data_IF_972230291036
#
_entry.id   IF_972230291036
#
_cell.length_a   1.000
_cell.length_b   1.000
_cell.length_c   1.000
_cell.angle_alpha   90.00
_cell.angle_beta   90.00
_cell.angle_gamma   90.00
#
_symmetry.space_group_name_H-M   'P 1'
#
loop_
_entity.id
_entity.type
_entity.pdbx_description
1 polymer ?
#
# COMPACT_ATOMS: atom_id res chain seq x y z
N UNK A 1 -1.39 -14.12 -13.09
CA UNK A 1 -1.18 -12.85 -14.02
C UNK A 1 -0.57 -13.48 -15.41
N UNK A 2 -0.50 -13.10 -16.55
CA UNK A 2 -0.16 -13.74 -17.72
C UNK A 2 1.19 -12.83 -17.64
N UNK A 3 2.64 -13.22 -18.35
CA UNK A 3 3.53 -12.44 -18.75
C UNK A 3 3.19 -11.12 -19.93
N UNK A 4 1.63 -11.49 -20.29
CA UNK A 4 1.38 -10.12 -21.43
C UNK A 4 1.18 -9.01 -20.43
N UNK A 5 0.26 -9.16 -19.28
CA UNK A 5 -0.25 -8.32 -18.08
C UNK A 5 1.25 -6.98 -17.62
N UNK A 6 2.01 -8.04 -17.52
CA UNK A 6 3.24 -7.16 -17.15
C UNK A 6 4.27 -6.99 -17.91
N UNK A 7 3.56 -7.24 -19.40
CA UNK A 7 4.37 -6.31 -20.96
C UNK A 7 4.18 -5.36 -21.00
N UNK A 8 2.15 -5.47 -21.01
CA UNK A 8 1.73 -3.96 -20.53
C UNK A 8 1.81 -2.99 -19.66
N UNK A 9 1.99 -3.40 -18.65
CA UNK A 9 2.45 -2.37 -17.37
C UNK A 9 3.43 -1.88 -18.02
N UNK A 10 4.79 -2.44 -18.34
CA UNK A 10 5.75 -1.81 -18.78
C UNK A 10 5.71 -1.24 -20.13
N UNK A 11 5.26 -1.52 -21.16
CA UNK A 11 4.97 -0.71 -22.20
C UNK A 11 4.25 0.96 -22.09
N UNK A 12 3.67 0.48 -21.31
CA UNK A 12 2.59 1.83 -20.95
C UNK A 12 3.24 3.15 -20.01
N UNK A 13 4.38 2.69 -19.13
CA UNK A 13 5.23 3.13 -18.06
C UNK A 13 6.19 4.09 -18.95
N UNK A 14 6.79 3.02 -20.03
CA UNK A 14 7.73 3.25 -21.54
C UNK A 14 7.33 4.38 -22.05
N UNK A 15 6.12 4.46 -22.17
CA UNK A 15 5.58 5.58 -23.18
C UNK A 15 4.97 6.46 -22.86
N UNK A 16 5.08 6.49 -21.41
CA UNK A 16 4.34 7.95 -20.01
C UNK A 16 5.58 8.42 -20.10
N UNK A 17 6.66 7.81 -19.66
CA UNK A 17 8.26 8.12 -19.62
C UNK A 17 8.74 8.67 -21.22
N UNK A 18 8.59 8.52 -22.27
CA UNK A 18 9.48 8.75 -23.42
C UNK A 18 8.17 9.92 -24.11
N UNK A 19 7.13 10.15 -23.38
CA UNK A 19 6.04 11.57 -23.58
C UNK A 19 6.18 12.87 -22.73
N UNK A 20 7.20 12.27 -21.41
CA UNK A 20 7.27 13.48 -20.84
C UNK A 20 7.95 14.58 -21.64
N UNK A 21 7.80 15.96 -20.80
CA UNK A 21 8.64 16.72 -21.58
C UNK A 21 9.94 16.55 -20.36
N UNK A 22 11.23 17.36 -21.68
CA UNK A 22 11.96 17.28 -21.08
C UNK A 22 12.60 18.00 -19.57
N UNK A 23 11.87 19.10 -19.71
CA UNK A 23 12.16 20.15 -18.31
C UNK A 23 11.43 19.19 -17.11
N UNK A 24 10.12 18.62 -17.18
CA UNK A 24 9.79 17.43 -16.20
C UNK A 24 11.11 16.32 -15.83
N UNK A 25 11.37 15.70 -17.10
CA UNK A 25 12.46 14.23 -17.16
C UNK A 25 13.47 14.97 -16.25
N UNK A 26 13.99 15.82 -15.98
CA UNK A 26 15.17 16.73 -15.53
C UNK A 26 14.54 16.96 -13.65
N UNK A 27 13.78 17.23 -13.33
CA UNK A 27 12.50 17.42 -12.05
C UNK A 27 13.04 15.79 -11.66
N UNK A 28 12.96 15.04 -12.18
CA UNK A 28 12.83 13.57 -11.67
C UNK A 28 13.81 13.05 -11.27
N UNK A 29 15.38 13.86 -11.54
CA UNK A 29 16.57 13.30 -11.02
C UNK A 29 17.34 14.65 -10.44
N UNK A 30 16.54 15.56 -9.83
CA UNK A 30 17.11 16.57 -9.37
C UNK A 30 17.03 16.34 -7.51
N UNK A 31 18.37 15.99 -6.75
CA UNK A 31 18.38 16.06 -5.33
C UNK A 31 17.55 16.86 -4.39
N UNK A 32 16.40 16.72 -4.14
CA UNK A 32 15.74 17.59 -3.30
C UNK A 32 16.37 17.84 -1.82
N UNK A 33 16.53 18.75 -1.39
CA UNK A 33 16.88 18.54 0.12
C UNK A 33 16.62 17.61 0.77
N UNK A 34 17.15 17.09 1.99
CA UNK A 34 16.00 16.05 2.73
C UNK A 34 15.53 17.16 4.28
N UNK A 35 14.41 17.04 4.03
CA UNK A 35 13.37 18.11 4.84
C UNK A 35 13.94 17.80 6.32
N UNK A 36 14.55 19.25 7.24
CA UNK A 36 14.98 18.83 8.23
C UNK A 36 14.26 18.81 9.38
N UNK A 37 14.50 17.43 9.93
CA UNK A 37 13.80 16.63 11.11
C UNK A 37 13.41 17.39 12.32
N UNK A 38 11.62 18.07 12.62
CA UNK A 38 11.09 18.64 13.54
C UNK A 38 11.47 17.21 14.98
N UNK A 39 12.40 17.46 15.44
CA UNK A 39 12.07 16.57 16.69
C UNK A 39 10.98 16.64 17.80
N UNK A 40 9.91 16.21 17.39
CA UNK A 40 8.14 15.66 18.35
C UNK A 40 9.24 15.22 19.85
N UNK A 41 9.31 15.81 20.57
CA UNK A 41 9.71 15.29 22.02
C UNK A 41 8.06 14.51 22.61
N UNK A 42 8.11 13.27 21.68
CA UNK A 42 7.38 12.16 22.33
C UNK A 42 7.15 11.61 23.37
N UNK A 43 6.58 11.37 24.31
CA UNK A 43 6.26 10.57 25.50
C UNK A 43 7.01 9.06 24.76
N UNK A 44 7.79 8.35 25.16
CA UNK A 44 8.49 7.07 24.93
C UNK A 44 7.78 6.01 25.39
N UNK A 45 6.66 5.52 24.31
CA UNK A 45 5.81 4.23 24.54
C UNK A 45 7.03 3.36 24.48
N UNK A 46 8.06 3.12 25.05
CA UNK A 46 8.77 1.40 25.10
C UNK A 46 8.17 1.15 26.01
N UNK A 47 7.81 -0.36 25.65
CA UNK A 47 7.52 -1.42 25.87
C UNK A 47 5.70 -2.42 25.16
N UNK A 48 5.39 -1.42 24.05
CA UNK A 48 4.22 -2.36 23.26
C UNK A 48 4.78 -2.32 22.17
N UNK A 49 4.98 -2.90 21.77
CA UNK A 49 4.96 -3.61 20.23
C UNK A 49 4.09 -4.10 19.94
N UNK A 50 3.13 -3.64 19.52
CA UNK A 50 1.87 -4.05 19.07
C UNK A 50 1.71 -4.37 17.46
N UNK A 51 2.42 -5.77 17.43
CA UNK A 51 2.58 -6.50 16.29
C UNK A 51 1.24 -6.54 15.47
N UNK A 52 0.74 -6.01 14.44
CA UNK A 52 -0.30 -6.20 13.37
C UNK A 52 -0.43 -7.92 12.58
N UNK A 53 -2.05 -7.87 12.60
CA UNK A 53 -2.12 -9.07 11.94
C UNK A 53 -1.98 -8.55 10.60
N UNK A 54 -2.07 -9.70 9.77
CA UNK A 54 -2.49 -9.45 8.43
C UNK A 54 -3.73 -9.77 8.45
N UNK A 55 -4.50 -9.04 7.12
CA UNK A 55 -5.78 -9.70 6.82
C UNK A 55 -5.61 -10.34 5.54
N UNK A 56 -6.41 -11.19 5.38
CA UNK A 56 -6.56 -12.04 4.13
C UNK A 56 -6.82 -11.54 2.66
N UNK A 57 -6.14 -11.28 2.06
CA UNK A 57 -6.79 -10.04 0.64
C UNK A 57 -7.75 -10.33 0.19
N UNK A 58 -8.24 -11.35 -0.35
CA UNK A 58 -9.58 -12.16 -0.70
C UNK A 58 -10.76 -11.70 -0.17
N UNK A 59 -10.66 -11.50 1.50
CA UNK A 59 -11.20 -10.90 2.41
C UNK A 59 -11.03 -9.59 2.45
N UNK A 60 -9.95 -9.06 2.43
CA UNK A 60 -9.97 -8.06 2.58
C UNK A 60 -10.67 -7.26 1.49
N UNK A 61 -9.82 -7.55 -0.20
CA UNK A 61 -11.08 -7.30 -1.16
C UNK A 61 -12.81 -7.38 -1.51
N UNK A 62 -12.95 -8.36 -1.02
CA UNK A 62 -14.56 -8.36 -1.19
C UNK A 62 -15.52 -7.74 -0.34
N UNK A 63 -14.58 -7.41 1.09
CA UNK A 63 -15.07 -6.78 2.18
C UNK A 63 -14.99 -5.29 1.60
N UNK A 64 -14.20 -4.72 0.68
CA UNK A 64 -14.05 -3.42 0.45
C UNK A 64 -15.36 -3.42 -1.08
N UNK A 65 -14.94 -4.67 -1.93
CA UNK A 65 -16.67 -4.14 -2.76
C UNK A 65 -17.62 -4.11 -2.31
N UNK A 66 -18.18 -4.93 -0.84
CA UNK A 66 -19.40 -5.07 -0.46
C UNK A 66 -19.62 -3.29 -0.03
N UNK A 67 -19.13 -2.53 0.13
CA UNK A 67 -18.64 -1.00 0.41
C UNK A 67 -19.03 -0.86 -0.73
N UNK A 68 -19.18 -0.54 -2.03
CA UNK A 68 -19.75 0.03 -3.15
C UNK A 68 -21.05 0.54 -2.81
N UNK A 69 -21.00 1.81 -3.37
CA UNK A 69 -22.53 2.66 -3.16
C UNK A 69 -23.10 2.47 -2.19
N UNK A 70 -22.30 2.42 -1.01
CA UNK A 70 -22.38 2.64 0.31
C UNK A 70 -21.71 3.92 0.87
N UNK A 71 -22.01 5.00 1.98
CA UNK A 71 -21.50 5.81 2.88
C UNK A 71 -19.98 5.10 3.21
N UNK A 72 -19.67 4.72 3.27
CA UNK A 72 -18.08 3.49 3.51
C UNK A 72 -17.22 2.99 1.93
N UNK A 73 -17.93 4.30 0.78
CA UNK A 73 -17.35 3.36 -0.79
C UNK A 73 -15.92 4.25 -0.55
N UNK A 74 -15.51 5.51 -0.13
CA UNK A 74 -14.33 6.15 -0.06
C UNK A 74 -13.39 5.03 0.91
N UNK A 75 -13.77 4.33 2.13
CA UNK A 75 -12.93 3.74 3.16
C UNK A 75 -12.70 2.52 1.98
N UNK A 76 -13.84 2.09 1.58
CA UNK A 76 -13.55 0.67 0.71
C UNK A 76 -12.60 0.98 -0.50
N UNK A 77 -12.53 2.47 -1.19
CA UNK A 77 -11.49 2.71 -2.24
C UNK A 77 -9.71 2.26 -1.50
N UNK A 78 -10.13 2.94 -0.24
CA UNK A 78 -8.91 2.98 0.33
C UNK A 78 -8.42 1.59 0.48
N UNK A 79 -9.05 0.65 1.07
CA UNK A 79 -8.91 -0.99 1.28
C UNK A 79 -7.91 -1.56 0.27
N UNK A 80 -8.36 -1.25 -0.69
CA UNK A 80 -8.15 -1.63 -2.05
C UNK A 80 -6.75 -1.10 -2.80
N UNK A 81 -6.62 0.18 -2.56
CA UNK A 81 -5.19 0.82 -2.92
C UNK A 81 -4.43 -0.10 -2.00
N UNK A 82 -4.75 -0.49 -1.15
CA UNK A 82 -3.83 -0.76 0.35
C UNK A 82 -3.30 -1.91 0.09
N UNK A 83 -4.35 -2.62 -0.19
CA UNK A 83 -3.85 -4.54 -0.65
C UNK A 83 -3.55 -4.62 -2.25
N UNK A 84 -3.12 -3.33 -2.80
CA UNK A 84 -2.85 -3.63 -4.63
C UNK A 84 -1.84 -2.73 -4.41
N UNK A 85 -1.65 -2.38 -3.48
CA UNK A 85 -0.08 -1.07 -3.77
C UNK A 85 1.15 -1.44 -2.57
N UNK A 86 0.00 -1.41 -1.60
CA UNK A 86 1.63 -1.84 -0.45
C UNK A 86 1.98 -0.53 0.14
N UNK A 87 1.21 0.52 -0.01
CA UNK A 87 1.33 2.03 0.25
C UNK A 87 1.69 1.67 1.82
N UNK A 88 2.23 2.94 2.68
CA UNK A 88 1.95 3.39 3.78
C UNK A 88 0.84 4.12 3.95
N UNK A 89 -0.15 4.11 5.08
CA UNK A 89 -1.25 5.04 4.50
C UNK A 89 -0.85 6.01 4.66
N UNK A 90 0.23 7.05 4.91
CA UNK A 90 0.26 8.48 5.00
C UNK A 90 0.60 8.60 2.83
N UNK A 91 1.05 7.91 2.14
CA UNK A 91 1.40 7.74 0.96
C UNK A 91 -0.28 7.69 0.47
N UNK A 92 -1.14 6.88 0.89
CA UNK A 92 -2.11 6.39 0.16
C UNK A 92 -3.05 8.01 0.22
N UNK A 93 -3.16 8.60 1.85
CA UNK A 93 -3.89 9.95 1.61
C UNK A 93 -3.09 10.75 1.02
N UNK A 94 -2.60 10.64 0.34
CA UNK A 94 -1.91 11.84 -0.62
C UNK A 94 -2.68 11.98 -1.78
N UNK A 95 -2.76 10.57 -2.26
CA UNK A 95 -3.42 10.55 -3.70
C UNK A 95 -4.19 11.49 -4.21
N UNK A 96 -4.43 12.37 -4.75
CA UNK A 96 -5.56 13.06 -5.62
C UNK A 96 -5.68 12.00 -6.82
N UNK A 97 -7.10 12.25 -7.41
CA UNK A 97 -8.17 12.12 -8.50
C UNK A 97 -7.30 11.60 -9.42
N UNK A 98 -6.81 13.14 -9.70
CA UNK A 98 -5.60 12.93 -11.36
C UNK A 98 -4.67 11.82 -11.19
N UNK A 99 -3.87 11.33 -9.96
CA UNK A 99 -3.10 10.24 -9.34
C UNK A 99 -3.70 8.85 -10.64
N UNK A 100 -5.02 8.37 -10.04
CA UNK A 100 -5.90 7.09 -10.65
C UNK A 100 -6.13 7.88 -12.57
N UNK A 101 -6.73 8.59 -12.67
CA UNK A 101 -6.68 9.04 -14.25
C UNK A 101 -5.52 8.85 -15.03
N UNK A 102 -4.64 9.22 -14.40
CA UNK A 102 -3.24 9.09 -14.97
C UNK A 102 -2.65 7.16 -14.85
N UNK A 103 -3.29 6.80 -14.44
CA UNK A 103 -3.17 5.43 -14.07
C UNK A 103 -1.59 5.06 -13.44
N UNK A 104 -0.72 6.01 -13.28
CA UNK A 104 0.34 5.83 -12.59
C UNK A 104 0.53 7.07 -11.14
N UNK A 105 0.95 6.47 -10.08
CA UNK A 105 1.64 7.51 -8.86
C UNK A 105 2.93 7.81 -8.80
N UNK A 106 3.57 9.33 -8.94
CA UNK A 106 5.05 9.34 -8.90
C UNK A 106 5.03 9.29 -7.12
N UNK A 107 5.60 8.87 -6.79
CA UNK A 107 6.02 8.60 -5.27
C UNK A 107 7.60 9.63 -5.38
N UNK A 108 7.62 10.35 -4.54
CA UNK A 108 8.59 10.67 -3.59
C UNK A 108 9.10 9.66 -2.18
N UNK A 109 10.02 9.07 -2.07
CA UNK A 109 10.42 7.77 -0.56
C UNK A 109 10.63 9.26 0.39
N UNK A 110 9.92 9.24 1.35
CA UNK A 110 10.30 9.76 2.72
C UNK A 110 11.37 10.16 2.68
N UNK A 111 12.17 8.95 2.71
CA UNK A 111 13.12 8.47 3.13
C UNK A 111 14.51 8.56 2.61
N UNK A 112 14.36 8.59 1.36
CA UNK A 112 15.43 8.79 0.42
C UNK A 112 15.39 9.89 -0.85
N UNK A 113 14.01 10.70 -1.18
CA UNK A 113 13.92 11.15 -1.63
C UNK A 113 13.86 11.19 -3.08
N UNK A 114 14.27 9.97 -3.36
CA UNK A 114 14.06 8.85 -4.86
C UNK A 114 12.49 9.07 -5.46
N UNK A 115 12.15 9.34 -6.89
CA UNK A 115 11.30 8.92 -7.27
C UNK A 115 11.12 7.48 -7.32
N UNK A 116 9.34 7.44 -7.13
CA UNK A 116 9.06 5.42 -7.36
C UNK A 116 7.86 5.89 -8.17
N UNK A 117 8.09 5.55 -9.39
CA UNK A 117 6.85 4.67 -10.12
C UNK A 117 5.76 3.84 -10.07
N UNK A 118 5.01 4.32 -9.66
CA UNK A 118 3.72 3.01 -9.27
C UNK A 118 2.50 2.79 -10.31
N UNK A 119 2.47 2.01 -11.40
CA UNK A 119 1.15 1.97 -11.72
C UNK A 119 0.06 1.12 -10.82
N UNK A 120 -1.16 1.47 -10.91
CA UNK A 120 -2.22 1.00 -10.70
C UNK A 120 -2.53 -0.24 -11.42
N UNK A 121 -3.08 -1.32 -10.67
CA UNK A 121 -3.56 -2.51 -11.89
C UNK A 121 -5.22 -2.29 -11.84
N UNK A 122 -5.80 -3.10 -12.49
CA UNK A 122 -7.16 -3.33 -12.84
C UNK A 122 -8.09 -3.43 -12.10
N UNK A 123 -7.79 -3.55 -10.82
CA UNK A 123 -8.99 -3.42 -9.52
C UNK A 123 -8.92 -2.41 -9.21
N UNK A 124 -7.97 -1.69 -8.83
CA UNK A 124 -7.77 -0.62 -8.25
C UNK A 124 -8.40 0.64 -9.30
N UNK A 125 -8.01 0.46 -10.77
CA UNK A 125 -8.69 1.74 -12.01
C UNK A 125 -10.11 1.31 -12.02
N UNK A 126 -10.55 -0.08 -11.63
CA UNK A 126 -11.78 -0.37 -12.14
C UNK A 126 -12.79 0.22 -10.54
N UNK A 127 -12.22 0.16 -9.73
CA UNK A 127 -13.24 0.52 -8.34
C UNK A 127 -13.02 2.00 -8.41
N UNK A 128 -12.17 2.39 -8.86
CA UNK A 128 -12.12 4.30 -8.77
C UNK A 128 -13.28 4.47 -9.95
N UNK A 129 -13.39 4.12 -11.31
CA UNK A 129 -14.12 4.61 -11.99
C UNK A 129 -15.31 4.26 -11.78
N UNK A 130 -15.54 3.70 -11.01
CA UNK A 130 -16.95 3.27 -10.16
C UNK A 130 -17.75 4.08 -9.08
N UNK A 131 -16.64 4.74 -8.54
CA UNK A 131 -16.26 5.63 -7.53
C UNK A 131 -17.89 6.83 -7.81
N UNK A 132 -18.60 7.28 -6.76
CA UNK A 132 -19.35 8.34 -6.86
C UNK A 132 -18.72 9.36 -6.47
N UNK A 133 -18.17 9.54 -5.59
CA UNK A 133 -17.16 10.82 -5.17
C UNK A 133 -16.24 11.58 -6.70
N UNK A 134 -16.91 12.65 -7.16
CA UNK A 134 -15.84 13.32 -7.76
C UNK A 134 -15.49 13.95 -7.69
N UNK A 135 -14.67 14.45 -6.49
CA UNK A 135 -14.13 15.22 -5.57
C UNK A 135 -12.61 14.86 -6.12
N UNK A 136 -12.04 16.12 -5.97
CA UNK A 136 -10.41 15.56 -5.82
C UNK A 136 -9.28 15.36 -5.34
N UNK A 137 -10.20 15.18 -3.92
CA UNK A 137 -10.15 14.22 -2.21
C UNK A 137 -10.87 13.29 -2.81
N UNK A 138 -10.11 12.24 -2.77
CA UNK A 138 -10.59 11.02 -3.12
C UNK A 138 -10.95 9.98 -1.85
N UNK A 139 -9.99 10.26 -1.07
CA UNK A 139 -10.21 9.77 0.61
C UNK A 139 -10.89 10.16 1.56
N UNK A 140 -12.02 10.91 0.87
CA UNK A 140 -12.62 11.95 1.50
C UNK A 140 -13.54 11.33 2.83
N UNK A 141 -13.33 11.63 4.32
CA UNK A 141 -14.15 11.91 5.47
C UNK A 141 -15.77 12.37 5.09
N UNK A 142 -16.60 11.62 6.17
CA UNK A 142 -17.84 12.37 6.06
C UNK A 142 -17.79 14.34 6.34
N UNK A 143 -16.90 14.76 6.81
CA UNK A 143 -16.30 16.31 6.87
C UNK A 143 -15.77 16.95 5.63
N UNK A 144 -15.86 16.32 5.07
CA UNK A 144 -15.51 16.40 3.37
C UNK A 144 -13.74 16.75 3.03
N UNK A 145 -13.09 16.23 4.07
CA UNK A 145 -11.50 16.55 4.52
C UNK A 145 -11.34 15.30 4.13
N UNK A 146 -9.70 15.15 3.58
CA UNK A 146 -9.00 13.80 3.80
C UNK A 146 -9.03 12.75 5.37
N UNK A 147 -9.44 11.65 5.04
CA UNK A 147 -9.59 11.09 6.27
C UNK A 147 -7.89 11.33 7.29
N UNK A 148 -8.21 11.01 8.37
CA UNK A 148 -7.05 11.30 9.33
C UNK A 148 -6.18 9.36 9.68
N UNK A 149 -5.57 9.31 9.55
CA UNK A 149 -4.71 8.35 10.02
C UNK A 149 -5.44 7.21 11.17
N UNK A 150 -5.61 8.07 12.36
CA UNK A 150 -6.39 7.85 13.22
C UNK A 150 -8.15 6.97 12.86
N UNK A 151 -8.53 7.93 12.20
CA UNK A 151 -9.98 7.50 11.45
C UNK A 151 -10.28 6.08 10.60
N UNK A 152 -8.77 5.81 9.78
CA UNK A 152 -8.82 4.90 8.97
C UNK A 152 -8.06 3.32 9.67
N UNK A 153 -7.61 3.96 11.19
CA UNK A 153 -7.19 2.85 11.86
C UNK A 153 -8.29 2.41 12.62
N UNK A 154 -9.45 2.92 13.06
CA UNK A 154 -10.59 2.87 13.36
C UNK A 154 -11.53 2.11 12.59
N UNK A 155 -11.62 2.70 11.62
CA UNK A 155 -12.52 2.13 10.60
C UNK A 155 -12.06 0.42 10.21
N UNK A 156 -10.71 -0.09 10.41
CA UNK A 156 -9.91 -0.87 9.72
C UNK A 156 -10.23 -1.76 11.37
N UNK A 157 -10.32 -1.64 12.51
CA UNK A 157 -10.30 -2.13 13.76
C UNK A 157 -11.91 -2.70 13.74
N UNK A 158 -13.03 -2.16 13.59
CA UNK A 158 -14.08 -2.30 13.17
C UNK A 158 -14.61 -2.85 12.07
N UNK A 159 -14.42 -2.52 10.84
CA UNK A 159 -14.78 -3.15 9.93
C UNK A 159 -13.77 -5.17 9.99
N UNK A 160 -12.58 -5.18 10.72
CA UNK A 160 -12.11 -6.93 10.10
C UNK A 160 -11.85 -7.04 11.51
N UNK A 161 -13.03 -6.87 12.69
CA UNK A 161 -12.94 -7.45 14.07
C UNK A 161 -13.03 -8.86 14.37
N UNK A 162 -11.66 -9.16 15.13
CA UNK A 162 -11.34 -10.71 15.30
C UNK A 162 -10.76 -10.75 16.99
N UNK A 163 -11.06 -12.33 17.12
CA UNK A 163 -10.58 -12.21 18.85
C UNK A 163 -9.09 -12.85 18.62
N UNK A 164 -8.32 -11.88 19.43
CA UNK A 164 -7.26 -12.32 20.33
C UNK A 164 -6.44 -11.51 18.57
N UNK A 165 -6.54 -10.79 17.41
CA UNK A 165 -6.65 -9.85 16.58
C UNK A 165 -6.25 -8.53 16.74
N UNK A 166 -4.81 -8.10 16.08
CA UNK A 166 -4.80 -6.78 16.15
C UNK A 166 -4.69 -6.16 14.62
N UNK A 167 -5.92 -5.61 14.37
CA UNK A 167 -5.64 -4.66 12.90
C UNK A 167 -5.31 -3.15 12.89
N UNK A 168 -4.75 -3.39 11.87
CA UNK A 168 -4.11 -1.60 11.29
C UNK A 168 -4.25 -1.46 10.00
N UNK A 169 -3.76 -0.17 9.33
CA UNK A 169 -3.30 0.43 8.35
C UNK A 169 -2.22 -0.52 7.59
N UNK A 170 -1.05 -1.43 8.25
CA UNK A 170 -0.15 -2.19 8.49
C UNK A 170 -0.54 -3.58 8.19
N UNK A 171 -1.72 -3.81 8.50
CA UNK A 171 -2.43 -5.37 8.23
C UNK A 171 -2.63 -5.35 6.53
N UNK A 172 -3.13 -4.02 6.26
CA UNK A 172 -3.49 -4.29 4.61
C UNK A 172 -2.41 -4.45 4.12
N UNK A 173 -0.92 -3.66 4.43
CA UNK A 173 0.17 -3.80 3.59
C UNK A 173 0.78 -4.74 4.06
N UNK A 174 0.57 -5.60 4.59
CA UNK A 174 0.70 -7.36 5.13
C UNK A 174 0.38 -8.05 3.67
N UNK A 175 -1.18 -7.85 3.83
CA UNK A 175 -1.89 -8.79 2.93
C UNK A 175 -1.28 -8.26 1.76
N UNK A 176 -0.99 -6.97 0.98
CA UNK A 176 -0.01 -6.90 -0.11
C UNK A 176 1.13 -7.75 -0.15
N UNK A 177 1.86 -7.54 0.72
CA UNK A 177 3.27 -8.35 0.80
C UNK A 177 3.10 -9.90 0.39
N UNK A 178 1.93 -10.29 1.59
CA UNK A 178 1.68 -12.14 1.67
C UNK A 178 0.91 -12.08 0.53
N UNK A 179 0.56 -11.20 -0.04
CA UNK A 179 -0.51 -11.78 -1.85
C UNK A 179 0.85 -12.15 -2.93
N UNK A 180 1.80 -11.17 -2.87
CA UNK A 180 2.76 -11.12 -4.03
C UNK A 180 3.49 -12.23 -3.13
N UNK A 181 4.23 -12.65 -2.58
CA UNK A 181 5.11 -13.98 -2.03
C UNK A 181 4.51 -14.94 -2.12
N UNK A 182 2.95 -15.25 -1.79
CA UNK A 182 2.13 -16.29 -2.17
C UNK A 182 1.94 -16.72 -3.51
N UNK A 183 2.04 -15.70 -4.78
CA UNK A 183 1.64 -15.76 -6.06
C UNK A 183 3.33 -15.87 -6.97
N UNK A 184 4.32 -15.75 -6.11
CA UNK A 184 5.47 -15.57 -6.58
C UNK A 184 6.02 -17.18 -6.24
N UNK A 185 5.17 -18.38 -5.79
CA UNK A 185 6.09 -19.29 -4.99
C UNK A 185 6.77 -19.63 -4.05
N UNK A 186 6.04 -18.43 -3.03
CA UNK A 186 6.76 -18.53 -1.91
C UNK A 186 8.76 -18.41 -2.35
N UNK A 187 9.33 -17.51 -3.01
CA UNK A 187 10.60 -17.29 -3.27
C UNK A 187 11.29 -16.25 -3.21
N UNK A 188 12.79 -16.71 -2.52
CA UNK A 188 13.66 -16.12 -2.43
C UNK A 188 13.31 -14.50 -2.89
N UNK A 189 13.58 -14.36 -4.47
CA UNK A 189 13.36 -13.41 -5.28
C UNK A 189 12.07 -12.26 -5.00
N UNK A 190 10.78 -13.06 -4.93
CA UNK A 190 9.59 -12.20 -4.22
C UNK A 190 9.86 -11.24 -2.82
N UNK A 191 11.21 -12.14 -1.80
CA UNK A 191 11.17 -11.29 -0.28
C UNK A 191 12.36 -10.14 -1.13
N UNK A 192 12.83 -10.47 -1.96
CA UNK A 192 13.98 -9.12 -2.36
C UNK A 192 12.80 -7.65 -2.88
N UNK A 193 11.75 -8.50 -3.75
CA UNK A 193 11.69 -7.50 -4.83
C UNK A 193 10.45 -6.76 -3.63
N UNK A 194 9.97 -7.04 -2.42
CA UNK A 194 9.44 -6.81 -1.08
C UNK A 194 9.86 -5.99 -0.36
N UNK A 195 11.30 -6.49 -0.18
CA UNK A 195 12.37 -5.74 0.12
C UNK A 195 12.54 -4.01 0.23
N UNK A 196 12.70 -4.53 -1.46
CA UNK A 196 12.62 -2.81 -2.36
C UNK A 196 11.38 -2.27 -2.10
N UNK A 197 10.29 -2.50 -2.39
CA UNK A 197 8.81 -2.15 -2.67
C UNK A 197 8.63 -1.64 -1.02
N UNK A 198 9.04 -2.11 -0.04
CA UNK A 198 8.87 -1.23 1.47
C UNK A 198 9.59 -0.80 1.94
N UNK A 199 11.18 -0.85 1.16
CA UNK A 199 12.50 0.03 1.61
C UNK A 199 13.03 -0.59 3.19
N UNK A 200 12.88 -1.74 2.76
CA UNK A 200 13.54 -2.33 4.35
C UNK A 200 15.10 -2.53 3.52
N UNK A 201 16.11 -2.88 4.92
CA UNK A 201 16.92 -3.02 5.17
C UNK A 201 17.68 -3.82 4.56
N UNK A 202 16.75 -5.31 4.46
CA UNK A 202 17.17 -6.55 4.47
C UNK A 202 15.81 -7.61 4.31
N UNK A 203 16.12 -8.57 3.52
CA UNK A 203 14.72 -9.58 3.26
C UNK A 203 14.41 -10.17 4.93
N UNK A 204 15.50 -10.06 5.86
CA UNK A 204 14.95 -10.78 7.22
C UNK A 204 14.35 -9.60 7.85
N UNK A 205 14.24 -8.54 7.78
CA UNK A 205 13.59 -7.42 8.19
C UNK A 205 11.92 -7.61 7.46
N UNK A 206 12.01 -8.00 6.19
CA UNK A 206 10.51 -8.24 5.61
C UNK A 206 10.08 -9.65 5.74
N UNK A 207 10.81 -10.42 6.26
CA UNK A 207 10.24 -11.84 6.64
C UNK A 207 9.27 -11.81 8.18
N UNK A 208 10.54 -10.85 8.80
CA UNK A 208 9.89 -10.89 10.34
C UNK A 208 8.37 -9.77 9.95
N UNK A 209 8.59 -8.32 9.13
CA UNK A 209 7.79 -8.06 9.13
C UNK A 209 6.40 -8.60 8.68
N UNK A 210 6.59 -9.42 7.51
CA UNK A 210 5.11 -10.48 7.32
C UNK A 210 5.08 -11.50 7.66
N UNK A 211 5.81 -12.23 8.94
CA UNK A 211 5.21 -13.03 9.70
C UNK A 211 5.36 -14.16 9.35
N UNK A 212 6.46 -14.34 8.14
CA UNK A 212 6.95 -16.00 7.44
C UNK A 212 7.88 -16.40 8.36
N UNK A 213 8.66 -16.08 9.42
CA UNK A 213 9.59 -17.06 9.93
C UNK A 213 8.97 -17.60 10.79
N UNK A 214 7.45 -17.13 11.68
CA UNK A 214 7.38 -17.80 12.55
C UNK A 214 6.51 -19.22 11.64
N UNK A 215 5.66 -18.81 10.67
CA UNK A 215 4.90 -19.87 9.96
C UNK A 215 5.93 -21.13 9.77
N UNK A 216 7.16 -20.57 8.89
CA UNK A 216 7.73 -21.33 8.58
C UNK A 216 8.76 -22.33 10.16
N UNK A 217 8.83 -21.83 10.96
CA UNK A 217 9.07 -22.87 12.13
C UNK A 217 8.11 -23.37 12.65
N UNK A 218 7.06 -23.07 12.65
CA UNK A 218 5.58 -23.39 12.77
C UNK A 218 5.43 -25.18 12.15
N UNK A 219 5.54 -25.15 11.26
CA UNK A 219 5.26 -25.89 9.53
C UNK A 219 6.29 -26.97 9.86
N UNK A 220 7.95 -26.90 10.39
CA UNK A 220 8.63 -27.61 10.74
C UNK A 220 8.26 -28.75 11.84
N UNK A 221 7.87 -28.14 12.77
CA UNK A 221 7.95 -28.72 14.19
C UNK A 221 6.65 -29.51 14.20
N UNK A 222 5.55 -29.24 13.29
CA UNK A 222 4.27 -29.95 13.24
C UNK A 222 4.55 -30.67 12.00
N UNK A 223 5.50 -30.69 11.23
CA UNK A 223 5.66 -31.87 10.34
C UNK A 223 6.13 -33.05 10.82
N UNK A 224 7.23 -33.44 11.97
CA UNK A 224 7.67 -34.06 12.26
C UNK A 224 7.02 -34.99 13.33
#
# INVERSE_FOLDING_TARGET
MSKENQQINLELLAAYLNNMPDAEKKKLYTPVAAPKKKTRKGVSTKGRITKSNYIDFDKAYNTALRMKGTKNENFGFYIVVAICTGLRIGDILKLKRKNFEDGVYQLREQKTGKPKFLPFNEKVLQYFNELRNKSEIVFRSNKNTTYSNQQINTKIKQTFQAKNKNYSSHSLRKSFGRRVYEMNNRSEDALINLSEIYNHTSMRVTRTYLDITQEKLDSIYLGI
#
